data_IF_756331040972
#
_entry.id   IF_756331040972
#
_cell.length_a   1.000
_cell.length_b   1.000
_cell.length_c   1.000
_cell.angle_alpha   90.00
_cell.angle_beta   90.00
_cell.angle_gamma   90.00
#
_symmetry.space_group_name_H-M   'P 1'
#
loop_
_entity.id
_entity.type
_entity.pdbx_description
1 polymer ?
#
# COMPACT_ATOMS: atom_id res chain seq x y z
N UNK A 1 -12.16 0.78 -45.75
CA UNK A 1 -11.87 1.15 -44.33
C UNK A 1 -10.07 0.82 -44.14
N UNK A 2 -9.70 1.44 -43.35
CA UNK A 2 -8.04 1.14 -43.11
C UNK A 2 -7.76 -0.02 -42.27
N UNK A 3 -7.43 -0.79 -42.59
CA UNK A 3 -7.64 -1.97 -41.49
C UNK A 3 -6.20 -1.77 -40.56
N UNK A 4 -6.40 -1.67 -39.21
CA UNK A 4 -5.00 -1.06 -38.36
C UNK A 4 -4.50 -3.01 -38.04
N UNK A 5 -3.51 -2.80 -38.45
CA UNK A 5 -2.63 -3.60 -38.62
C UNK A 5 -1.69 -3.61 -36.92
N UNK A 6 -0.98 -5.02 -36.59
CA UNK A 6 -0.16 -5.00 -35.48
C UNK A 6 1.07 -4.01 -35.14
N UNK A 7 1.76 -3.85 -36.54
CA UNK A 7 2.60 -2.59 -36.57
C UNK A 7 1.96 -1.39 -35.93
N UNK A 8 1.23 -1.06 -36.90
CA UNK A 8 0.24 0.35 -36.98
C UNK A 8 0.31 0.30 -35.05
N UNK A 9 -0.61 -0.23 -34.65
CA UNK A 9 -0.42 -0.43 -33.29
C UNK A 9 0.71 -0.01 -32.78
N UNK A 10 1.72 -1.27 -32.57
CA UNK A 10 3.34 -0.91 -32.17
C UNK A 10 3.61 0.61 -32.09
N UNK A 11 3.69 1.31 -33.69
CA UNK A 11 4.12 2.18 -33.78
C UNK A 11 3.08 3.33 -33.11
N UNK A 12 2.21 3.26 -32.88
CA UNK A 12 1.23 4.68 -32.11
C UNK A 12 1.54 4.00 -30.85
N UNK A 13 1.35 2.88 -30.09
CA UNK A 13 1.71 3.11 -28.61
C UNK A 13 3.64 3.64 -28.16
N UNK A 14 4.32 3.04 -29.62
CA UNK A 14 5.70 3.85 -28.78
C UNK A 14 5.58 5.25 -29.35
N UNK A 15 4.97 5.74 -29.98
CA UNK A 15 5.05 7.40 -30.54
C UNK A 15 3.94 8.08 -29.38
N UNK A 16 2.98 7.43 -28.75
CA UNK A 16 2.19 7.37 -27.51
C UNK A 16 2.97 7.59 -26.05
N UNK A 17 3.92 6.60 -25.97
CA UNK A 17 4.37 6.67 -24.89
C UNK A 17 5.45 7.75 -24.85
N UNK A 18 6.18 8.18 -25.99
CA UNK A 18 7.68 9.13 -26.23
C UNK A 18 7.33 10.25 -25.71
N UNK A 19 5.65 11.04 -25.50
CA UNK A 19 6.10 12.22 -24.59
C UNK A 19 5.86 12.13 -23.26
N UNK A 20 4.80 11.27 -22.78
CA UNK A 20 5.18 11.31 -21.16
C UNK A 20 6.58 10.72 -21.01
N UNK A 21 7.32 9.88 -21.44
CA UNK A 21 8.64 9.50 -21.40
C UNK A 21 9.79 10.77 -21.27
N UNK A 22 9.46 11.71 -22.69
CA UNK A 22 9.91 12.80 -22.74
C UNK A 22 10.35 13.73 -21.76
N UNK A 23 8.67 14.22 -21.04
CA UNK A 23 8.43 14.89 -19.89
C UNK A 23 8.82 14.50 -18.65
N UNK A 24 9.32 13.25 -18.54
CA UNK A 24 9.40 12.27 -17.04
C UNK A 24 10.73 12.44 -17.06
N UNK A 25 11.38 12.01 -18.19
CA UNK A 25 12.89 12.21 -18.31
C UNK A 25 13.43 14.14 -18.14
N UNK A 26 12.63 14.35 -18.82
CA UNK A 26 13.00 16.01 -18.98
C UNK A 26 12.78 17.20 -17.31
N UNK A 27 12.25 16.40 -16.81
CA UNK A 27 11.60 17.27 -15.29
C UNK A 27 12.55 16.38 -14.40
N UNK A 28 13.59 14.87 -14.54
CA UNK A 28 14.03 14.32 -13.62
C UNK A 28 15.71 14.44 -14.13
N UNK A 29 15.91 15.16 -15.02
CA UNK A 29 17.76 15.41 -15.65
C UNK A 29 18.33 16.75 -15.19
N UNK A 30 17.57 16.99 -14.50
CA UNK A 30 17.81 18.50 -13.37
C UNK A 30 18.86 18.18 -12.13
N UNK A 31 19.91 18.18 -12.69
CA UNK A 31 20.99 18.23 -11.13
C UNK A 31 22.35 17.77 -11.40
N UNK A 32 22.93 17.72 -10.82
CA UNK A 32 24.88 17.25 -10.74
C UNK A 32 24.65 15.87 -11.41
N UNK A 33 25.94 15.59 -12.28
CA UNK A 33 26.56 14.54 -12.89
C UNK A 33 25.95 12.89 -11.85
N UNK A 34 26.59 13.24 -10.34
CA UNK A 34 26.53 12.50 -9.42
C UNK A 34 25.13 11.82 -8.75
N UNK A 35 24.14 12.91 -8.80
CA UNK A 35 22.76 12.92 -8.28
C UNK A 35 22.08 12.09 -9.48
N UNK A 36 22.58 12.95 -10.62
CA UNK A 36 22.08 11.77 -11.88
C UNK A 36 22.59 10.50 -11.85
N UNK A 37 23.45 10.21 -11.50
CA UNK A 37 23.91 8.90 -11.38
C UNK A 37 23.05 8.31 -10.22
N UNK A 38 22.91 8.41 -8.95
CA UNK A 38 22.00 7.97 -7.82
C UNK A 38 20.58 7.74 -8.54
N UNK A 39 19.73 9.11 -9.09
CA UNK A 39 18.65 8.98 -9.43
C UNK A 39 18.13 7.84 -10.32
N UNK A 40 19.34 7.58 -11.73
CA UNK A 40 18.87 6.63 -12.29
C UNK A 40 19.42 5.46 -12.22
N UNK A 41 20.10 4.90 -10.92
CA UNK A 41 19.99 3.76 -10.29
C UNK A 41 18.76 3.30 -9.26
N UNK A 42 18.14 4.06 -8.80
CA UNK A 42 17.55 4.37 -7.72
C UNK A 42 15.68 3.97 -9.01
N UNK A 43 15.76 4.52 -10.30
CA UNK A 43 14.91 4.50 -11.19
C UNK A 43 14.53 3.31 -11.50
N UNK A 44 15.72 2.75 -11.87
CA UNK A 44 15.98 1.24 -12.21
C UNK A 44 15.46 -0.03 -10.97
N UNK A 45 15.81 0.34 -10.22
CA UNK A 45 15.66 -0.42 -9.14
C UNK A 45 13.93 -0.11 -9.13
N UNK A 46 13.06 1.04 -9.10
CA UNK A 46 12.18 0.69 -8.49
C UNK A 46 11.20 0.94 -10.21
N UNK A 47 11.66 0.54 -11.06
CA UNK A 47 11.09 0.01 -11.95
C UNK A 47 10.80 -1.28 -12.67
N UNK A 48 11.66 -1.90 -11.83
CA UNK A 48 12.08 -3.31 -11.64
C UNK A 48 11.24 -4.06 -11.07
N UNK A 49 11.24 -2.99 -9.61
CA UNK A 49 9.84 -3.55 -8.71
C UNK A 49 8.18 -3.17 -8.80
N UNK A 50 8.26 -2.07 -9.80
CA UNK A 50 6.90 -1.47 -10.18
C UNK A 50 6.49 -2.61 -11.48
N UNK A 51 7.53 -3.02 -12.41
CA UNK A 51 6.86 -3.90 -13.58
C UNK A 51 6.62 -5.54 -12.68
N UNK A 52 7.86 -5.78 -11.86
CA UNK A 52 7.49 -7.14 -11.39
C UNK A 52 6.01 -7.42 -10.46
N UNK A 53 5.28 -5.89 -9.61
CA UNK A 53 4.29 -6.00 -8.57
C UNK A 53 3.06 -5.12 -8.92
N UNK A 54 3.47 -4.21 -9.84
CA UNK A 54 2.51 -2.96 -10.21
C UNK A 54 1.53 -3.25 -11.25
N UNK A 55 2.23 -4.08 -12.25
CA UNK A 55 1.41 -4.34 -13.27
C UNK A 55 1.59 -5.96 -13.75
N UNK A 56 1.80 -6.39 -12.00
CA UNK A 56 1.93 -7.74 -12.43
C UNK A 56 0.44 -8.35 -11.70
N UNK A 57 -0.72 -8.65 -13.06
CA UNK A 57 -2.41 -9.13 -12.59
C UNK A 57 -1.99 -10.13 -11.40
N UNK A 58 -1.10 -11.42 -11.35
CA UNK A 58 -0.53 -12.30 -11.07
C UNK A 58 -0.12 -11.91 -9.09
N UNK A 59 0.37 -10.55 -9.15
CA UNK A 59 -0.02 -10.55 -7.55
C UNK A 59 -0.75 -9.95 -6.95
N UNK A 60 -1.81 -9.01 -7.77
CA UNK A 60 -3.19 -8.94 -7.44
C UNK A 60 -3.61 -9.56 -6.98
N UNK A 61 -3.82 -11.11 -7.95
CA UNK A 61 -4.60 -11.95 -7.67
C UNK A 61 -4.35 -13.00 -6.82
N UNK A 62 -3.03 -13.01 -6.26
CA UNK A 62 -2.23 -13.66 -5.24
C UNK A 62 -2.29 -13.25 -3.95
N UNK A 63 -2.47 -11.74 -3.71
CA UNK A 63 -2.73 -10.87 -2.90
C UNK A 63 -4.28 -10.80 -2.35
N UNK A 64 -5.27 -10.95 -3.19
CA UNK A 64 -6.16 -11.25 -3.13
C UNK A 64 -6.74 -13.11 -2.85
N UNK A 65 -6.09 -13.44 -3.30
CA UNK A 65 -5.72 -15.25 -2.89
C UNK A 65 -5.29 -15.15 -1.65
N UNK A 66 -4.64 -14.39 -1.51
CA UNK A 66 -4.14 -14.19 0.45
C UNK A 66 -5.09 -13.96 1.48
N UNK A 67 -5.79 -13.06 0.80
CA UNK A 67 -7.26 -12.52 1.53
C UNK A 67 -8.45 -13.59 2.07
N UNK A 68 -8.89 -13.89 0.50
CA UNK A 68 -10.06 -14.57 -0.46
C UNK A 68 -9.97 -16.11 0.30
N UNK A 69 -8.63 -16.38 0.18
CA UNK A 69 -8.34 -18.40 0.08
C UNK A 69 -9.01 -19.33 1.06
N UNK A 70 -10.08 -18.44 2.17
CA UNK A 70 -10.91 -19.28 2.85
C UNK A 70 -13.04 -19.21 2.08
N UNK A 71 -12.78 -18.41 1.54
CA UNK A 71 -14.08 -18.17 1.20
C UNK A 71 -14.95 -19.62 0.24
N UNK A 72 -13.44 -19.84 -0.28
CA UNK A 72 -14.23 -21.24 -1.54
C UNK A 72 -13.15 -22.63 -1.25
N UNK A 73 -12.71 -22.63 0.00
CA UNK A 73 -11.42 -23.90 -0.35
C UNK A 73 -12.09 -24.49 1.23
N UNK A 74 -13.27 -24.10 1.71
CA UNK A 74 -13.61 -25.43 2.91
C UNK A 74 -14.99 -26.31 2.61
N UNK A 75 -14.73 -27.49 2.57
CA UNK A 75 -15.34 -28.31 1.92
C UNK A 75 -16.49 -28.71 3.54
N UNK A 76 -17.45 -28.62 3.53
CA UNK A 76 -18.71 -28.53 4.01
C UNK A 76 -18.97 -28.65 5.81
N UNK A 77 -19.99 -27.82 5.95
CA UNK A 77 -20.56 -27.66 6.74
C UNK A 77 -19.99 -25.85 7.85
N UNK A 78 -19.55 -24.67 7.11
CA UNK A 78 -19.33 -23.80 7.56
C UNK A 78 -20.11 -22.80 6.53
N UNK A 79 -21.24 -21.67 7.52
CA UNK A 79 -22.62 -20.87 6.52
C UNK A 79 -21.69 -19.76 5.92
N UNK A 80 -21.00 -19.95 4.34
CA UNK A 80 -20.65 -19.37 3.35
C UNK A 80 -20.84 -17.89 3.94
N UNK A 81 -22.66 -17.69 4.20
CA UNK A 81 -23.41 -16.65 4.04
C UNK A 81 -22.51 -15.90 5.25
N UNK A 82 -21.91 -16.53 7.00
CA UNK A 82 -22.14 -16.05 7.86
C UNK A 82 -20.28 -15.61 7.75
N UNK A 83 -19.66 -16.53 6.99
CA UNK A 83 -18.29 -16.30 6.80
C UNK A 83 -17.89 -14.62 5.92
N UNK A 84 -19.03 -14.58 5.08
CA UNK A 84 -18.86 -13.34 3.52
C UNK A 84 -19.42 -11.90 4.90
N UNK A 85 -20.58 -12.50 5.42
CA UNK A 85 -21.01 -11.10 6.22
C UNK A 85 -19.63 -10.71 7.45
N UNK A 86 -19.16 -11.75 8.11
CA UNK A 86 -18.19 -11.27 9.12
C UNK A 86 -16.69 -10.55 8.29
N UNK A 87 -16.38 -11.22 6.91
CA UNK A 87 -15.65 -10.35 6.33
C UNK A 87 -15.72 -9.25 6.01
N UNK A 88 -17.18 -8.73 5.33
CA UNK A 88 -17.46 -7.86 5.22
C UNK A 88 -17.62 -6.39 5.98
N UNK A 89 -18.45 -7.01 7.39
CA UNK A 89 -17.65 -6.78 8.28
C UNK A 89 -16.28 -5.96 9.14
N UNK A 90 -15.21 -6.76 8.74
CA UNK A 90 -14.18 -6.98 9.20
C UNK A 90 -13.01 -5.47 8.01
N UNK A 91 -13.85 -5.52 6.55
CA UNK A 91 -12.94 -4.70 5.49
C UNK A 91 -14.20 -3.37 6.25
N UNK A 92 -15.28 -3.57 6.65
CA UNK A 92 -16.37 -1.98 7.33
C UNK A 92 -15.38 -1.85 8.40
N UNK A 93 -14.66 -2.26 9.11
CA UNK A 93 -14.04 -2.01 10.18
C UNK A 93 -12.92 -1.43 10.15
N UNK A 94 -12.06 -1.82 9.27
CA UNK A 94 -10.79 -1.30 8.41
C UNK A 94 -10.82 0.21 8.02
N UNK A 95 -12.35 0.57 7.57
CA UNK A 95 -12.23 1.59 6.97
C UNK A 95 -12.43 2.91 8.30
N UNK A 96 -13.71 2.43 9.36
CA UNK A 96 -13.61 3.20 10.65
C UNK A 96 -13.94 2.41 11.67
N UNK A 97 -13.72 2.38 12.95
CA UNK A 97 -14.54 2.17 13.97
C UNK A 97 -13.88 2.93 15.07
N UNK A 98 -15.16 2.69 16.15
CA UNK A 98 -15.25 3.38 17.19
C UNK A 98 -13.86 3.12 18.61
N UNK A 99 -13.37 1.44 18.30
CA UNK A 99 -12.24 0.78 19.08
C UNK A 99 -10.84 1.54 18.90
N UNK A 100 -10.46 2.09 18.05
CA UNK A 100 -9.40 2.84 16.80
C UNK A 100 -8.27 1.02 16.62
N UNK A 101 -9.09 0.53 15.97
CA UNK A 101 -8.20 -1.09 15.60
C UNK A 101 -8.03 0.05 14.09
N UNK A 102 -7.00 -1.26 13.54
CA UNK A 102 -6.19 -0.79 12.45
C UNK A 102 -5.87 0.67 12.07
N UNK A 103 -5.51 1.21 13.22
CA UNK A 103 -5.00 1.93 13.31
C UNK A 103 -5.44 3.85 13.50
N UNK A 104 -7.10 3.41 13.51
CA UNK A 104 -7.55 4.68 13.05
C UNK A 104 -8.35 5.06 14.52
N UNK A 105 -7.59 4.99 15.53
CA UNK A 105 -7.60 5.83 16.86
C UNK A 105 -7.24 7.32 16.34
N UNK A 106 -8.61 8.22 16.89
CA UNK A 106 -7.98 9.68 16.82
C UNK A 106 -7.35 10.35 18.26
N UNK A 107 -6.80 9.77 19.13
CA UNK A 107 -6.04 9.86 19.94
C UNK A 107 -4.27 10.53 19.21
N UNK A 108 -4.11 11.17 19.68
CA UNK A 108 -2.62 12.00 19.39
C UNK A 108 -1.60 10.94 19.73
N UNK A 109 -0.60 10.14 19.03
CA UNK A 109 0.68 9.46 19.04
C UNK A 109 1.51 10.31 19.23
N UNK A 110 1.60 10.84 20.62
CA UNK A 110 3.07 11.91 20.98
C UNK A 110 3.24 11.26 22.61
N UNK A 111 4.89 10.90 22.90
CA UNK A 111 5.70 10.97 21.95
C UNK A 111 5.68 10.09 21.03
N UNK A 112 6.45 9.94 19.47
CA UNK A 112 6.22 8.59 18.54
C UNK A 112 7.65 8.02 18.87
N UNK A 113 7.23 6.74 19.57
CA UNK A 113 8.48 5.58 20.03
C UNK A 113 9.05 5.15 18.91
N UNK A 114 10.60 5.25 20.05
CA UNK A 114 11.86 5.27 18.53
C UNK A 114 11.80 3.84 18.10
N UNK A 115 11.15 2.93 18.49
CA UNK A 115 10.86 1.20 17.60
C UNK A 115 9.65 1.37 16.63
N UNK A 116 8.96 2.44 16.84
CA UNK A 116 8.50 2.24 15.33
C UNK A 116 9.37 3.40 13.94
N UNK A 117 9.68 2.36 13.34
CA UNK A 117 10.84 2.99 12.07
C UNK A 117 9.89 3.84 11.28
N UNK A 118 9.05 3.54 10.57
CA UNK A 118 8.15 4.11 9.64
C UNK A 118 7.04 5.29 9.70
N UNK A 119 7.18 6.51 9.19
CA UNK A 119 6.21 7.62 9.01
C UNK A 119 5.02 7.50 8.14
N UNK A 120 4.06 8.55 8.82
CA UNK A 120 2.60 8.32 7.69
C UNK A 120 3.38 9.25 6.52
N UNK A 121 2.91 8.99 5.53
CA UNK A 121 3.40 9.65 4.60
C UNK A 121 4.08 8.74 3.49
N UNK A 122 4.55 7.89 4.17
CA UNK A 122 5.61 7.30 3.27
C UNK A 122 5.21 5.82 2.26
N UNK A 123 6.14 6.36 1.43
CA UNK A 123 5.51 4.79 0.16
C UNK A 123 6.55 3.72 0.65
N UNK A 124 5.50 2.71 0.99
CA UNK A 124 6.70 1.04 0.76
C UNK A 124 5.85 0.13 0.17
N UNK A 125 6.96 -0.72 0.15
CA UNK A 125 6.16 -1.93 -0.90
C UNK A 125 6.31 -3.46 0.52
N UNK A 126 4.70 -3.51 0.64
CA UNK A 126 4.60 -5.14 0.75
C UNK A 126 5.74 -5.97 0.85
N UNK A 127 6.40 -6.73 1.47
CA UNK A 127 7.23 -7.77 0.99
C UNK A 127 6.73 -9.08 0.25
N UNK A 128 5.43 -9.59 1.20
CA UNK A 128 5.14 -10.94 0.81
C UNK A 128 4.29 -10.81 -0.95
N UNK A 129 3.64 -9.82 -1.30
CA UNK A 129 3.07 -9.78 -2.44
C UNK A 129 3.31 -8.74 -3.31
N UNK A 130 4.51 -8.23 -2.51
CA UNK A 130 5.19 -7.01 -3.30
C UNK A 130 4.25 -5.49 -3.49
N UNK A 131 3.44 -5.52 -2.96
CA UNK A 131 2.24 -4.74 -3.43
C UNK A 131 2.84 -3.30 -2.86
N UNK A 132 2.59 -2.36 -3.30
CA UNK A 132 2.87 -0.47 -3.04
C UNK A 132 1.71 0.09 -2.41
N UNK A 133 2.56 0.76 -1.64
CA UNK A 133 0.80 1.44 -1.20
C UNK A 133 2.16 2.66 -0.17
N UNK A 134 1.05 3.08 0.35
CA UNK A 134 1.28 4.66 1.38
C UNK A 134 0.82 4.44 2.98
N UNK A 135 1.28 4.34 3.62
CA UNK A 135 1.09 4.84 4.97
C UNK A 135 0.27 5.51 5.52
N UNK A 136 -0.86 5.48 6.26
CA UNK A 136 -1.79 6.48 6.71
C UNK A 136 -1.77 6.40 8.22
N UNK A 137 -1.69 5.63 8.88
CA UNK A 137 -1.52 5.76 10.28
C UNK A 137 -0.78 4.34 10.42
N UNK A 138 0.03 3.82 12.13
CA UNK A 138 0.52 2.70 12.45
C UNK A 138 -0.14 2.98 14.50
N UNK A 139 -0.12 1.54 14.21
CA UNK A 139 -0.23 1.50 16.01
C UNK A 139 1.35 0.59 16.29
N UNK A 140 1.40 1.00 17.57
CA UNK A 140 2.99 0.73 18.06
C UNK A 140 2.84 -0.89 18.55
N UNK A 141 1.67 -2.06 18.36
CA UNK A 141 1.64 -2.74 18.64
C UNK A 141 0.03 -3.54 17.74
N UNK A 142 0.05 -4.69 17.75
CA UNK A 142 -1.20 -4.96 17.05
C UNK A 142 -2.53 -4.87 17.61
N UNK A 143 -3.22 -3.75 16.92
CA UNK A 143 -4.32 -3.97 17.42
C UNK A 143 -5.55 -3.78 16.77
N UNK A 144 -5.62 -4.93 16.45
CA UNK A 144 -7.20 -5.51 15.77
C UNK A 144 -8.10 -6.16 16.60
N UNK A 145 -9.64 -6.58 15.93
CA UNK A 145 -10.13 -7.43 16.89
C UNK A 145 -10.03 -8.68 16.76
N UNK A 146 -10.80 -9.29 17.97
CA UNK A 146 -10.12 -10.92 17.95
C UNK A 146 -10.53 -11.70 17.12
N UNK A 147 -11.35 -10.96 16.09
CA UNK A 147 -11.74 -11.96 14.94
C UNK A 147 -11.09 -12.13 14.12
N UNK A 148 -10.54 -10.83 13.67
CA UNK A 148 -9.36 -10.24 12.65
C UNK A 148 -8.27 -11.48 12.64
N UNK A 149 -7.59 -11.84 13.87
CA UNK A 149 -6.34 -12.52 14.26
C UNK A 149 -6.81 -13.78 14.27
N UNK A 150 -7.88 -13.96 14.62
CA UNK A 150 -7.96 -15.70 14.49
C UNK A 150 -7.98 -15.98 12.94
N UNK A 151 -8.65 -14.73 11.87
CA UNK A 151 -8.74 -14.95 10.58
C UNK A 151 -7.25 -15.24 10.00
N UNK A 152 -6.04 -14.28 10.30
CA UNK A 152 -4.78 -14.59 10.07
C UNK A 152 -4.31 -15.81 10.67
N UNK A 153 -4.36 -16.82 11.15
CA UNK A 153 -4.03 -18.05 11.75
C UNK A 153 -2.69 -17.89 12.08
N UNK A 154 -2.54 -16.98 13.04
CA UNK A 154 -0.97 -17.00 13.49
C UNK A 154 -0.81 -18.15 13.95
N UNK A 155 0.60 -18.70 14.12
CA UNK A 155 1.01 -19.17 15.12
C UNK A 155 1.18 -18.47 16.52
N UNK A 156 0.83 -19.50 17.75
CA UNK A 156 1.08 -18.39 19.03
C UNK A 156 2.01 -17.77 19.24
N UNK A 157 3.28 -18.04 18.55
CA UNK A 157 4.68 -17.62 18.75
C UNK A 157 4.62 -16.15 17.69
N UNK A 158 4.11 -16.50 16.39
CA UNK A 158 3.62 -15.20 15.50
C UNK A 158 2.76 -14.44 16.08
N UNK A 159 1.68 -14.21 16.88
CA UNK A 159 0.55 -14.07 17.66
C UNK A 159 1.62 -13.39 18.50
N UNK A 160 2.59 -13.84 19.57
CA UNK A 160 3.20 -13.06 20.48
C UNK A 160 3.87 -11.90 20.24
N UNK A 161 4.74 -12.77 18.87
CA UNK A 161 6.14 -11.44 18.51
C UNK A 161 5.24 -10.20 17.69
N UNK A 162 3.72 -10.33 16.67
CA UNK A 162 3.18 -9.33 16.93
C UNK A 162 2.28 -8.66 17.28
N UNK A 163 2.16 -8.92 18.46
CA UNK A 163 1.28 -7.84 19.71
C UNK A 163 2.30 -7.23 20.21
N UNK A 164 3.87 -6.99 20.20
CA UNK A 164 4.45 -6.14 20.60
C UNK A 164 5.42 -5.69 19.22
N UNK A 165 4.99 -5.64 18.08
CA UNK A 165 5.60 -5.44 16.48
C UNK A 165 4.22 -4.12 16.25
N UNK A 166 4.94 -2.84 16.19
CA UNK A 166 4.27 -1.54 15.31
C UNK A 166 4.03 -2.31 14.00
N UNK A 167 2.56 -2.04 13.97
CA UNK A 167 1.67 -2.10 12.66
C UNK A 167 1.20 -1.04 11.75
N UNK A 168 1.68 -1.23 10.64
CA UNK A 168 0.85 -0.09 9.87
C UNK A 168 -0.46 -0.51 9.09
N UNK A 169 -1.32 0.71 8.82
CA UNK A 169 -2.09 1.16 8.36
C UNK A 169 -1.75 1.51 6.64
N UNK A 170 -1.98 1.12 5.84
CA UNK A 170 -1.47 1.09 4.17
C UNK A 170 -2.22 0.81 3.42
N UNK A 171 -2.34 2.03 2.80
CA UNK A 171 -3.46 2.07 1.13
C UNK A 171 -2.67 1.60 0.33
N UNK A 172 -3.21 0.56 -0.79
CA UNK A 172 -2.86 0.47 -1.98
C UNK A 172 -4.33 0.43 -3.31
N UNK A 173 -3.16 0.60 -4.23
CA UNK A 173 -4.25 0.60 -5.41
C UNK A 173 -5.23 -0.30 -5.59
N UNK A 174 -6.46 -0.43 -5.99
CA UNK A 174 -7.40 -1.61 -6.03
C UNK A 174 -7.36 -2.32 -7.52
N UNK A 175 -7.70 -3.24 -8.07
CA UNK A 175 -7.98 -3.32 -9.52
C UNK A 175 -8.20 -2.61 -9.85
N UNK A 176 -9.25 -1.66 -9.93
CA UNK A 176 -9.58 -0.98 -10.75
C UNK A 176 -8.85 0.82 -10.31
N UNK A 177 -9.28 1.59 -10.80
CA UNK A 177 -8.56 3.15 -11.13
C UNK A 177 -9.28 3.95 -9.89
N UNK A 178 -10.13 3.42 -9.04
CA UNK A 178 -11.60 3.81 -8.21
C UNK A 178 -11.49 3.08 -6.54
N UNK A 179 -11.02 1.88 -6.86
CA UNK A 179 -10.75 1.00 -5.79
C UNK A 179 -9.74 1.31 -4.88
N UNK A 180 -9.77 1.20 -3.55
CA UNK A 180 -8.49 1.27 -2.75
C UNK A 180 -8.63 -0.48 -1.98
N UNK A 181 -7.74 -0.41 -1.50
CA UNK A 181 -7.39 -1.82 -0.62
C UNK A 181 -6.45 -1.45 0.53
N UNK A 182 -6.98 -1.89 2.05
CA UNK A 182 -6.30 -1.59 3.30
C UNK A 182 -5.63 -2.46 3.40
N UNK A 183 -4.50 -2.44 4.24
CA UNK A 183 -3.96 -3.32 4.67
C UNK A 183 -3.46 -2.90 5.96
N UNK A 184 -3.60 -4.01 7.06
CA UNK A 184 -2.77 -3.79 8.20
C UNK A 184 -1.34 -4.69 8.46
N UNK A 185 -0.22 -4.52 8.25
CA UNK A 185 0.82 -4.94 8.30
C UNK A 185 1.94 -4.55 9.19
N UNK A 186 2.35 -5.69 9.48
CA UNK A 186 3.62 -5.72 10.43
C UNK A 186 4.66 -5.02 10.20
N UNK A 187 5.86 -4.20 11.27
CA UNK A 187 6.64 -3.58 10.40
C UNK A 187 8.05 -4.10 9.71
N UNK A 188 7.75 -5.41 10.39
CA UNK A 188 8.79 -6.45 9.24
C UNK A 188 8.79 -6.79 7.73
N UNK A 189 7.74 -6.72 7.58
CA UNK A 189 7.03 -7.20 6.17
C UNK A 189 6.92 -6.02 5.24
N UNK A 190 7.22 -4.76 5.82
CA UNK A 190 7.30 -3.78 4.85
C UNK A 190 8.79 -3.26 4.48
N UNK A 191 9.06 -2.59 3.70
CA UNK A 191 10.41 -1.61 3.22
C UNK A 191 10.08 -0.46 2.51
N UNK A 192 10.60 0.63 2.70
CA UNK A 192 10.66 1.92 2.68
C UNK A 192 11.19 2.41 0.46
N UNK A 193 10.33 3.45 0.15
CA UNK A 193 10.24 3.27 -1.19
C UNK A 193 10.60 4.70 -1.20
N UNK A 194 11.67 5.33 -2.31
CA UNK A 194 11.40 6.92 -2.33
C UNK A 194 11.44 7.36 -3.62
N UNK A 195 11.56 7.95 -4.07
CA UNK A 195 11.45 8.87 -5.31
C UNK A 195 10.09 8.81 -6.26
N UNK A 196 9.50 7.79 -5.91
CA UNK A 196 8.21 7.35 -6.58
C UNK A 196 6.34 7.96 -5.68
N UNK A 197 6.15 8.27 -6.53
CA UNK A 197 4.45 8.94 -6.40
C UNK A 197 3.41 8.06 -7.00
N UNK A 198 3.34 7.10 -5.50
CA UNK A 198 1.65 6.03 -6.45
C UNK A 198 0.58 6.94 -6.83
N UNK A 199 -0.17 6.23 -7.27
CA UNK A 199 -1.36 7.08 -8.29
C UNK A 199 -2.48 6.32 -7.41
N UNK A 200 -2.93 6.28 -5.71
CA UNK A 200 -3.66 5.39 -5.16
C UNK A 200 -5.22 6.49 -4.87
N UNK A 201 -6.29 6.14 -5.17
CA UNK A 201 -7.79 7.05 -5.42
C UNK A 201 -7.84 7.01 -3.58
N UNK A 202 -8.25 8.57 -3.30
CA UNK A 202 -8.61 8.75 -1.82
C UNK A 202 -7.61 9.40 -1.52
N UNK A 203 -6.27 9.73 -1.81
CA UNK A 203 -5.20 9.90 -0.97
C UNK A 203 -5.18 11.12 -0.61
N UNK A 204 -6.01 12.00 -1.72
CA UNK A 204 -6.24 13.61 -1.10
C UNK A 204 -6.99 14.15 0.48
N UNK A 205 -7.75 12.88 0.78
CA UNK A 205 -8.34 13.02 1.88
C UNK A 205 -7.56 12.93 2.96
N UNK A 206 -6.38 12.15 2.94
CA UNK A 206 -4.90 12.07 3.90
C UNK A 206 -3.83 13.12 3.74
N UNK A 207 -3.71 13.41 2.56
CA UNK A 207 -2.81 14.02 2.30
C UNK A 207 -3.03 15.27 1.52
N UNK A 208 -2.05 16.26 0.85
CA UNK A 208 -2.19 17.59 0.45
C UNK A 208 -1.48 17.43 -0.75
N UNK A 209 -0.11 17.40 -1.03
CA UNK A 209 0.97 17.22 -1.86
C UNK A 209 2.02 15.74 -1.35
N UNK A 210 2.38 15.69 -2.23
CA UNK A 210 3.74 14.99 -2.15
C UNK A 210 5.58 15.59 -2.60
N UNK A 211 5.83 15.65 -1.76
CA UNK A 211 7.32 16.59 -1.36
C UNK A 211 8.59 16.09 -2.21
N UNK A 212 8.04 14.64 -2.97
CA UNK A 212 9.35 14.21 -3.52
C UNK A 212 10.07 12.62 -2.66
N UNK A 213 9.54 13.02 -1.22
CA UNK A 213 9.97 11.68 0.05
C UNK A 213 8.85 10.86 0.18
N UNK A 214 7.92 11.78 0.53
CA UNK A 214 6.83 11.67 0.79
C UNK A 214 5.80 12.04 0.79
N UNK A 215 4.11 12.07 1.33
CA UNK A 215 3.20 12.86 0.90
C UNK A 215 2.89 13.37 2.62
N UNK A 216 2.72 14.69 2.22
CA UNK A 216 2.51 15.71 3.43
C UNK A 216 1.09 15.77 3.59
N UNK A 217 1.04 15.45 5.36
CA UNK A 217 0.07 14.84 6.18
C UNK A 217 -1.48 16.09 5.76
N UNK A 218 -2.91 15.82 5.92
CA UNK A 218 -3.77 17.35 6.28
C UNK A 218 -3.70 17.40 7.87
N UNK A 219 -4.11 19.05 8.12
CA UNK A 219 -4.28 19.07 9.34
C UNK A 219 -4.82 17.92 10.60
N UNK A 220 -5.73 17.50 10.02
CA UNK A 220 -6.49 16.72 11.06
C UNK A 220 -5.47 15.17 11.06
N UNK A 221 -4.57 14.71 10.17
CA UNK A 221 -4.01 13.74 10.18
C UNK A 221 -2.51 13.83 11.38
N UNK A 222 -2.11 15.14 10.81
CA UNK A 222 -0.68 15.81 11.89
C UNK A 222 -1.40 15.73 13.60
N UNK A 223 -2.52 16.44 13.71
CA UNK A 223 -3.20 16.59 14.86
C UNK A 223 -2.89 14.83 15.62
N UNK A 224 -3.10 13.62 14.53
CA UNK A 224 -3.13 12.50 15.29
C UNK A 224 -1.82 12.33 15.24
N UNK A 225 -0.79 12.37 14.24
CA UNK A 225 0.77 11.88 14.23
C UNK A 225 1.93 13.13 14.22
N UNK A 226 1.57 13.68 15.57
CA UNK A 226 2.36 15.52 15.24
C UNK A 226 3.31 15.31 15.33
N UNK A 227 4.77 14.10 15.61
CA UNK A 227 5.80 13.65 15.51
C UNK A 227 6.32 13.12 14.03
N UNK A 228 5.66 12.72 13.17
CA UNK A 228 5.90 12.02 12.17
C UNK A 228 6.31 13.04 10.80
#
# INVERSE_FOLDING_TARGET
MPQITSTVILQLTLLLSALPAQYIISRWTSGNAVQRDQATQRILDTWVLLRENYLNTAAWVDWLNSWIPKLLSFEEDVDLQQTMEEALRIELFMHDNEHGYFAVSKEPRSPRPSYVFHRVGQVVIEKQNGMMGVIVGWDEGLRAPPEWTKRKKYTDSELERALDTPHYRILFSGPDSSSILIGYIPQYNIQLIQGFKPDIPTLEQYFSQFDGERFVMEEWLEEIYPDD
#
